data_IF_866472784912
#
_entry.id   IF_866472784912
#
_cell.length_a   1.000
_cell.length_b   1.000
_cell.length_c   1.000
_cell.angle_alpha   90.00
_cell.angle_beta   90.00
_cell.angle_gamma   90.00
#
_symmetry.space_group_name_H-M   'P 1'
#
loop_
_entity.id
_entity.type
_entity.pdbx_description
1 polymer ?
#
# COMPACT_ATOMS: atom_id res chain seq x y z
N UNK A 1 8.29 -20.20 6.93
CA UNK A 1 9.01 -19.38 7.13
C UNK A 1 8.75 -18.60 5.95
N UNK A 2 9.42 -17.38 6.16
CA UNK A 2 9.04 -16.56 4.72
C UNK A 2 10.33 -15.21 4.60
N UNK A 3 10.77 -14.62 3.68
CA UNK A 3 11.97 -13.81 3.62
C UNK A 3 11.50 -12.44 3.74
N UNK A 4 10.45 -12.29 4.21
CA UNK A 4 9.33 -10.59 4.58
C UNK A 4 10.77 -10.39 5.67
N UNK A 5 10.89 -8.94 5.86
CA UNK A 5 11.31 -7.97 6.98
C UNK A 5 9.90 -7.35 7.95
N UNK A 6 9.72 -8.16 8.35
CA UNK A 6 9.10 -8.16 9.96
C UNK A 6 9.50 -9.28 11.11
N UNK A 7 9.03 -8.80 12.51
CA UNK A 7 9.31 -9.51 13.67
C UNK A 7 8.09 -10.44 14.49
N UNK A 8 7.95 -11.59 14.42
CA UNK A 8 6.69 -12.10 15.64
C UNK A 8 7.39 -12.18 16.78
N UNK A 9 6.26 -11.78 17.80
CA UNK A 9 6.80 -11.80 19.06
C UNK A 9 5.47 -12.50 19.82
N UNK A 10 5.23 -13.19 20.88
CA UNK A 10 4.32 -13.25 21.51
C UNK A 10 3.96 -12.39 22.95
N UNK A 11 3.12 -11.75 23.14
CA UNK A 11 3.04 -10.95 24.01
C UNK A 11 2.53 -12.11 25.60
N UNK A 12 3.24 -11.85 26.15
CA UNK A 12 3.33 -12.72 27.67
C UNK A 12 2.25 -12.70 28.56
N UNK A 13 1.46 -11.85 28.51
CA UNK A 13 0.53 -11.24 29.17
C UNK A 13 -1.18 -11.70 28.70
N UNK A 14 -1.08 -11.67 27.56
CA UNK A 14 -2.06 -11.85 26.63
C UNK A 14 -2.22 -13.39 25.85
N UNK A 15 -0.98 -14.09 25.62
CA UNK A 15 -0.73 -15.12 24.31
C UNK A 15 -0.61 -14.92 22.92
N UNK A 16 -1.13 -13.49 22.90
CA UNK A 16 -1.41 -13.54 21.68
C UNK A 16 0.14 -12.98 20.63
N UNK A 17 -0.24 -13.52 19.20
CA UNK A 17 0.61 -13.15 18.49
C UNK A 17 1.00 -11.86 18.13
N UNK A 18 2.29 -11.25 17.41
CA UNK A 18 2.23 -9.39 17.79
C UNK A 18 2.87 -9.19 16.41
N UNK A 19 2.59 -8.32 15.54
CA UNK A 19 3.11 -8.55 13.98
C UNK A 19 4.13 -7.17 14.18
N UNK A 20 5.49 -6.83 14.27
CA UNK A 20 6.56 -6.03 15.29
C UNK A 20 7.37 -5.52 13.86
N UNK A 21 7.87 -4.60 13.76
CA UNK A 21 8.54 -3.51 12.84
C UNK A 21 9.33 -4.41 13.23
N UNK A 22 10.54 -4.66 11.88
CA UNK A 22 12.07 -5.14 11.53
C UNK A 22 13.18 -4.23 12.47
N UNK A 23 14.34 -4.89 12.34
CA UNK A 23 15.54 -3.92 12.94
C UNK A 23 15.62 -2.57 11.65
N UNK A 24 15.72 -3.23 10.67
CA UNK A 24 16.38 -2.85 9.15
C UNK A 24 14.42 -1.91 8.87
N UNK A 25 14.41 -0.62 9.34
CA UNK A 25 13.46 0.00 9.35
C UNK A 25 13.30 0.61 7.71
N UNK A 26 14.13 0.59 6.86
CA UNK A 26 14.02 0.92 5.28
C UNK A 26 13.19 -0.19 4.77
N UNK A 27 13.55 -1.53 5.34
CA UNK A 27 13.16 -2.64 4.60
C UNK A 27 12.05 -3.16 5.29
N UNK A 28 11.13 -2.39 6.04
CA UNK A 28 9.79 -2.58 6.68
C UNK A 28 8.81 -3.19 5.81
N UNK A 29 8.45 -4.43 6.15
CA UNK A 29 7.32 -4.81 5.12
C UNK A 29 5.72 -5.34 5.91
N UNK A 30 5.97 -4.99 7.53
CA UNK A 30 4.66 -5.00 8.24
C UNK A 30 3.76 -4.75 7.60
N UNK A 31 3.30 -3.46 6.95
CA UNK A 31 2.04 -2.99 6.08
C UNK A 31 1.61 -3.80 5.31
N UNK A 32 2.42 -4.97 4.32
CA UNK A 32 1.77 -5.80 3.61
C UNK A 32 1.18 -7.01 4.68
N UNK A 33 2.10 -7.20 5.57
CA UNK A 33 1.72 -8.55 6.12
C UNK A 33 0.30 -8.00 7.31
N UNK A 34 -0.04 -6.96 7.05
CA UNK A 34 -1.39 -6.58 8.37
C UNK A 34 -2.53 -7.76 8.02
N UNK A 35 -3.08 -8.43 7.31
CA UNK A 35 -3.83 -9.21 7.09
C UNK A 35 -3.36 -10.57 7.71
N UNK A 36 -2.12 -10.96 8.47
CA UNK A 36 -2.06 -12.40 8.97
C UNK A 36 -3.18 -12.56 10.52
N UNK A 37 -3.42 -13.20 10.05
CA UNK A 37 -4.43 -13.99 11.48
C UNK A 37 -3.68 -14.30 12.67
N UNK A 38 -3.96 -14.79 13.74
CA UNK A 38 -3.33 -15.16 14.92
C UNK A 38 -2.70 -16.56 14.36
N UNK A 39 -3.73 -17.09 13.78
CA UNK A 39 -3.06 -18.78 13.05
C UNK A 39 -2.26 -18.92 12.54
N UNK A 40 -2.22 -17.74 11.38
CA UNK A 40 -0.98 -17.42 10.92
C UNK A 40 -0.03 -17.19 11.25
N UNK A 41 -0.12 -16.19 12.13
CA UNK A 41 1.05 -15.62 12.73
C UNK A 41 2.16 -16.81 13.76
N UNK A 42 1.18 -17.43 14.16
CA UNK A 42 1.52 -18.78 15.06
C UNK A 42 2.27 -19.81 14.35
N UNK A 43 1.85 -19.98 12.98
CA UNK A 43 2.43 -20.61 12.16
C UNK A 43 4.02 -20.05 11.18
N UNK A 44 4.10 -18.81 11.43
CA UNK A 44 5.13 -17.90 10.62
C UNK A 44 6.56 -17.64 10.95
N UNK A 45 7.26 -17.73 10.66
CA UNK A 45 8.54 -17.75 11.06
C UNK A 45 8.94 -16.39 9.75
N UNK A 46 10.02 -15.25 10.65
CA UNK A 46 10.27 -14.10 10.16
C UNK A 46 11.85 -13.96 10.01
N UNK A 47 12.72 -14.94 9.23
CA UNK A 47 14.03 -15.00 9.60
C UNK A 47 15.18 -13.77 9.79
N UNK A 48 14.31 -12.59 8.78
CA UNK A 48 15.30 -11.57 8.72
C UNK A 48 14.80 -10.64 9.26
N UNK A 49 13.84 -10.69 10.27
CA UNK A 49 13.30 -10.28 11.20
C UNK A 49 14.81 -8.75 11.84
N UNK A 50 15.23 -9.97 12.55
CA UNK A 50 16.18 -8.92 13.11
C UNK A 50 17.65 -8.85 12.61
N UNK A 51 17.68 -8.82 11.14
CA UNK A 51 18.83 -8.62 10.37
C UNK A 51 18.85 -7.19 9.48
N UNK A 52 19.77 -6.63 9.46
CA UNK A 52 20.03 -5.69 8.31
C UNK A 52 19.89 -6.16 7.04
N UNK A 53 19.66 -5.43 6.15
CA UNK A 53 19.80 -5.90 4.69
C UNK A 53 20.98 -6.46 4.09
N UNK A 54 22.08 -5.38 4.27
CA UNK A 54 23.39 -5.39 4.17
C UNK A 54 24.16 -6.96 5.06
N UNK A 55 23.87 -7.51 6.07
CA UNK A 55 24.06 -8.66 6.54
C UNK A 55 23.35 -9.67 5.90
N UNK A 56 22.12 -9.53 5.42
CA UNK A 56 21.24 -11.25 5.06
C UNK A 56 22.00 -10.75 3.23
N UNK A 57 22.49 -10.15 2.81
CA UNK A 57 23.75 -10.33 1.55
C UNK A 57 24.94 -10.76 1.91
N UNK A 58 25.56 -10.52 2.71
CA UNK A 58 27.11 -10.55 3.26
C UNK A 58 26.49 -12.20 3.40
N UNK A 59 25.43 -12.84 4.47
CA UNK A 59 25.11 -14.29 4.92
C UNK A 59 25.26 -15.32 3.24
N UNK A 60 24.03 -14.48 2.18
CA UNK A 60 23.87 -14.91 1.33
C UNK A 60 24.94 -15.64 -0.12
N UNK A 61 26.17 -13.75 -0.20
CA UNK A 61 27.45 -14.50 -0.40
C UNK A 61 28.34 -15.60 0.33
N UNK A 62 28.57 -15.24 1.22
CA UNK A 62 28.70 -16.59 1.80
C UNK A 62 28.27 -17.63 1.62
N UNK A 63 27.39 -18.24 1.55
CA UNK A 63 26.82 -19.45 1.25
C UNK A 63 26.55 -19.69 -0.30
N UNK A 64 27.04 -18.72 -0.87
CA UNK A 64 27.63 -19.13 -2.36
C UNK A 64 26.02 -19.03 -3.16
N UNK A 65 25.13 -18.12 -2.47
CA UNK A 65 24.26 -18.04 -3.61
C UNK A 65 23.81 -17.30 -4.94
N UNK A 66 23.62 -17.54 -6.08
CA UNK A 66 23.82 -16.54 -7.03
C UNK A 66 22.84 -15.48 -7.19
N UNK A 67 21.41 -15.15 -6.11
CA UNK A 67 20.80 -13.82 -6.31
C UNK A 67 21.71 -13.18 -5.23
N UNK A 68 22.62 -13.14 -4.25
CA UNK A 68 23.27 -12.21 -3.36
C UNK A 68 23.02 -11.06 -3.87
N UNK A 69 23.33 -10.68 -5.03
CA UNK A 69 23.59 -9.07 -5.40
C UNK A 69 22.62 -8.57 -6.57
N UNK A 70 21.62 -9.37 -6.38
CA UNK A 70 19.84 -9.19 -7.09
C UNK A 70 19.92 -8.18 -6.80
N UNK A 71 19.55 -6.80 -7.53
CA UNK A 71 18.79 -5.92 -6.56
C UNK A 71 17.40 -5.98 -5.99
N UNK A 72 16.77 -5.39 -5.56
CA UNK A 72 15.55 -5.57 -4.71
C UNK A 72 14.36 -5.50 -6.03
N UNK A 73 13.45 -6.31 -5.90
CA UNK A 73 12.28 -6.44 -6.81
C UNK A 73 11.31 -5.18 -6.53
N UNK A 74 11.34 -3.96 -7.64
CA UNK A 74 10.83 -2.88 -7.38
C UNK A 74 9.34 -2.67 -7.64
N UNK A 75 8.81 -3.46 -8.85
CA UNK A 75 7.99 -3.52 -9.39
C UNK A 75 7.21 -5.08 -9.17
N UNK A 76 6.42 -5.31 -9.72
CA UNK A 76 5.09 -6.62 -9.88
C UNK A 76 6.04 -7.32 -10.92
N UNK A 77 6.21 -8.64 -10.56
CA UNK A 77 7.57 -9.32 -11.07
C UNK A 77 6.63 -10.06 -12.41
N UNK A 78 5.65 -10.41 -12.60
CA UNK A 78 4.57 -10.70 -13.71
C UNK A 78 4.66 -9.16 -14.75
N UNK A 79 4.64 -8.19 -14.60
CA UNK A 79 4.72 -6.90 -15.32
C UNK A 79 6.53 -6.65 -15.32
N UNK A 80 6.89 -7.05 -16.33
CA UNK A 80 8.27 -6.65 -16.15
C UNK A 80 8.85 -5.70 -16.72
N UNK A 81 7.96 -4.82 -17.84
CA UNK A 81 8.03 -3.75 -18.39
C UNK A 81 6.99 -2.66 -18.02
N UNK A 82 6.52 -2.74 -16.92
CA UNK A 82 5.50 -1.85 -16.10
C UNK A 82 4.28 -1.33 -17.08
N UNK A 83 4.05 -2.00 -17.88
CA UNK A 83 2.92 -1.89 -18.84
C UNK A 83 1.76 -2.75 -18.05
N UNK A 84 0.98 -1.75 -16.97
CA UNK A 84 0.04 -2.81 -16.04
C UNK A 84 -1.18 -2.39 -17.30
N UNK A 85 -1.51 -1.47 -18.01
CA UNK A 85 -2.77 -1.76 -18.59
C UNK A 85 -2.69 -2.20 -19.50
N UNK A 86 -1.76 -2.92 -19.89
CA UNK A 86 -1.73 -3.97 -21.24
C UNK A 86 -1.67 -5.47 -20.82
N UNK A 87 -0.99 -5.35 -19.53
CA UNK A 87 -1.58 -6.79 -18.82
C UNK A 87 -2.54 -6.88 -18.48
N UNK A 88 -3.30 -5.90 -17.59
CA UNK A 88 -5.05 -6.13 -17.32
C UNK A 88 -5.83 -6.18 -18.51
N UNK A 89 -5.65 -5.85 -19.64
CA UNK A 89 -6.49 -6.12 -21.31
C UNK A 89 -6.12 -6.96 -21.55
N UNK A 90 -4.89 -7.47 -21.56
CA UNK A 90 -4.63 -9.22 -22.03
C UNK A 90 -5.48 -10.49 -21.30
N UNK A 91 -4.80 -10.13 -19.98
CA UNK A 91 -5.65 -10.94 -18.60
C UNK A 91 -7.26 -10.99 -18.45
N UNK A 92 -7.88 -10.06 -18.68
CA UNK A 92 -9.33 -9.83 -18.57
C UNK A 92 -10.01 -9.63 -19.85
N UNK A 93 -9.25 -9.37 -21.09
CA UNK A 93 -10.04 -9.37 -22.48
C UNK A 93 -10.99 -7.97 -22.15
N UNK A 94 -10.89 -7.29 -21.22
CA UNK A 94 -11.53 -5.55 -20.96
C UNK A 94 -11.20 -4.35 -22.01
N UNK A 95 -12.00 -4.15 -22.92
CA UNK A 95 -11.34 -2.76 -23.37
C UNK A 95 -10.95 -1.67 -22.31
N UNK A 96 -10.02 -1.11 -22.29
CA UNK A 96 -10.09 0.27 -21.67
C UNK A 96 -10.66 1.46 -22.30
N UNK A 97 -11.74 1.76 -21.60
CA UNK A 97 -12.38 3.15 -22.47
C UNK A 97 -11.56 4.43 -21.69
N UNK A 98 -11.26 5.53 -22.40
CA UNK A 98 -11.59 6.91 -22.55
C UNK A 98 -12.68 7.39 -21.97
N UNK A 99 -12.42 8.46 -21.22
CA UNK A 99 -13.25 8.82 -20.23
C UNK A 99 -13.30 10.81 -19.85
N UNK A 100 -13.89 11.35 -19.07
CA UNK A 100 -13.55 12.86 -18.64
C UNK A 100 -13.53 13.06 -17.57
N UNK A 101 -12.03 13.79 -17.25
CA UNK A 101 -11.72 14.36 -16.41
C UNK A 101 -12.48 15.85 -16.44
N UNK A 102 -12.80 15.61 -14.83
CA UNK A 102 -14.01 16.49 -14.30
C UNK A 102 -13.14 17.46 -13.05
N UNK A 103 -13.57 18.70 -13.00
CA UNK A 103 -12.84 19.20 -12.09
C UNK A 103 -14.19 18.92 -10.49
N UNK A 104 -13.87 19.33 -9.68
CA UNK A 104 -14.32 19.44 -8.25
C UNK A 104 -16.13 19.62 -8.03
N UNK A 105 -16.52 20.60 -8.77
CA UNK A 105 -17.80 20.88 -9.45
C UNK A 105 -18.55 20.18 -10.80
N UNK A 106 -17.65 19.00 -10.93
CA UNK A 106 -18.33 18.17 -11.97
C UNK A 106 -18.59 17.92 -13.35
N UNK A 107 -17.81 19.61 -13.61
CA UNK A 107 -17.67 19.86 -15.30
C UNK A 107 -16.49 19.31 -15.80
N UNK A 108 -16.58 18.89 -17.18
CA UNK A 108 -15.47 18.54 -17.91
C UNK A 108 -14.43 19.40 -17.81
N UNK A 109 -13.45 18.94 -17.76
CA UNK A 109 -12.19 19.63 -18.18
C UNK A 109 -10.90 19.57 -19.37
N UNK A 110 -11.19 18.11 -19.25
CA UNK A 110 -10.34 17.11 -20.27
C UNK A 110 -10.55 16.07 -20.31
N UNK A 111 -10.10 14.96 -21.63
CA UNK A 111 -10.40 13.01 -21.93
C UNK A 111 -9.29 12.69 -20.96
N UNK A 112 -9.09 11.49 -20.30
CA UNK A 112 -8.40 10.69 -19.91
C UNK A 112 -8.65 9.53 -20.71
N UNK A 113 -7.34 8.56 -20.69
CA UNK A 113 -7.34 7.87 -21.56
C UNK A 113 -7.64 6.14 -20.90
N UNK A 114 -8.72 6.36 -19.55
CA UNK A 114 -8.78 4.46 -18.80
C UNK A 114 -8.54 5.02 -17.73
N UNK A 115 -9.73 4.64 -16.57
CA UNK A 115 -9.51 4.72 -15.17
C UNK A 115 -7.76 4.44 -14.78
N UNK A 116 -7.59 3.45 -15.42
CA UNK A 116 -6.50 2.42 -15.10
C UNK A 116 -5.02 2.79 -14.85
N UNK A 117 -5.25 3.98 -15.43
CA UNK A 117 -3.91 4.77 -15.97
C UNK A 117 -3.91 5.78 -14.52
N UNK A 118 -4.99 5.84 -14.04
CA UNK A 118 -4.94 7.14 -12.74
C UNK A 118 -5.13 6.53 -11.44
N UNK A 119 -4.47 7.18 -10.25
CA UNK A 119 -4.20 6.64 -9.31
C UNK A 119 -4.12 8.05 -8.40
N UNK A 120 -5.13 8.30 -7.32
CA UNK A 120 -5.14 9.39 -6.43
C UNK A 120 -4.54 9.56 -5.77
N UNK A 121 -4.56 10.92 -5.50
CA UNK A 121 -2.70 11.63 -5.92
C UNK A 121 -1.88 11.71 -7.03
N UNK A 122 -1.95 11.22 -7.90
CA UNK A 122 -1.44 11.34 -8.85
C UNK A 122 -1.42 12.91 -9.46
N UNK A 123 -0.18 13.43 -9.43
CA UNK A 123 0.02 15.11 -10.22
C UNK A 123 0.27 15.24 -11.51
N UNK A 124 1.27 14.20 -11.84
CA UNK A 124 2.30 13.76 -13.16
C UNK A 124 1.64 13.02 -14.13
N UNK A 125 1.75 13.61 -15.17
CA UNK A 125 1.16 12.55 -16.33
C UNK A 125 -0.51 12.62 -16.82
N UNK A 126 -0.94 13.74 -16.47
CA UNK A 126 -2.54 14.03 -16.49
C UNK A 126 -2.77 14.13 -17.87
N UNK A 127 -1.90 15.29 -18.92
CA UNK A 127 -2.40 15.48 -20.12
C UNK A 127 -3.20 16.97 -19.95
N UNK A 128 -3.04 17.53 -18.44
CA UNK A 128 -4.29 18.89 -18.41
C UNK A 128 -3.10 19.89 -18.73
N UNK A 129 -3.12 21.20 -18.93
CA UNK A 129 -2.71 22.42 -18.43
C UNK A 129 -4.20 23.16 -18.17
N UNK A 130 -3.62 23.33 -16.63
CA UNK A 130 -4.08 23.86 -15.75
C UNK A 130 -3.67 25.38 -15.47
N UNK A 131 -2.16 25.35 -15.76
CA UNK A 131 -1.81 26.39 -15.14
C UNK A 131 -1.72 26.48 -13.97
N UNK A 132 -1.98 25.40 -12.97
CA UNK A 132 -1.61 24.82 -11.57
C UNK A 132 -1.64 23.63 -11.08
N UNK A 133 -0.81 23.58 -10.39
CA UNK A 133 -0.78 21.82 -9.44
C UNK A 133 -2.00 21.26 -9.29
N UNK A 134 -2.17 20.36 -10.11
CA UNK A 134 -3.52 19.57 -10.01
C UNK A 134 -3.57 17.79 -9.52
N UNK A 135 -4.20 17.29 -8.96
CA UNK A 135 -4.33 16.28 -8.32
C UNK A 135 -5.08 15.31 -9.06
N UNK A 136 -5.05 13.44 -8.93
CA UNK A 136 -6.48 13.12 -9.46
C UNK A 136 -6.78 13.24 -7.60
N UNK A 137 -8.04 13.41 -7.41
CA UNK A 137 -8.62 13.43 -6.11
C UNK A 137 -9.51 12.35 -5.86
N UNK A 138 -10.25 11.75 -7.57
CA UNK A 138 -11.55 11.09 -7.42
C UNK A 138 -11.42 10.02 -8.55
N UNK A 139 -11.82 9.24 -8.35
CA UNK A 139 -12.40 8.03 -9.86
C UNK A 139 -13.24 7.24 -9.39
N UNK A 140 -14.29 7.76 -10.67
CA UNK A 140 -15.76 6.95 -10.25
C UNK A 140 -15.99 5.94 -11.84
N UNK A 141 -15.65 4.73 -11.09
CA UNK A 141 -16.03 3.44 -12.28
C UNK A 141 -17.16 3.50 -12.66
N UNK A 142 -18.43 3.92 -12.23
CA UNK A 142 -19.77 3.64 -12.95
C UNK A 142 -19.63 4.97 -14.39
N UNK A 143 -19.42 6.50 -13.83
CA UNK A 143 -19.60 7.50 -15.12
C UNK A 143 -18.35 7.10 -15.55
N UNK A 144 -17.42 6.35 -15.46
CA UNK A 144 -15.72 6.00 -16.41
C UNK A 144 -14.88 7.67 -16.07
N UNK A 145 -15.35 8.12 -15.06
CA UNK A 145 -14.57 9.64 -14.78
C UNK A 145 -13.43 9.64 -13.80
N UNK A 146 -12.57 10.86 -14.26
CA UNK A 146 -11.57 11.06 -13.17
C UNK A 146 -11.90 12.42 -12.20
N UNK A 147 -11.79 12.48 -10.96
CA UNK A 147 -11.61 14.28 -10.88
C UNK A 147 -10.33 14.50 -10.56
N UNK A 148 -10.46 15.74 -10.67
CA UNK A 148 -9.26 16.45 -10.72
C UNK A 148 -8.95 18.25 -9.74
N UNK A 149 -8.79 18.04 -8.76
CA UNK A 149 -8.51 19.26 -7.75
C UNK A 149 -7.42 19.86 -7.39
N UNK A 150 -7.37 20.44 -6.07
CA UNK A 150 -6.29 20.81 -5.22
C UNK A 150 -5.76 19.44 -4.65
N UNK A 151 -4.09 20.13 -3.71
CA UNK A 151 -3.71 19.15 -3.20
C UNK A 151 -4.70 18.86 -1.74
N UNK A 152 -5.46 20.02 -1.37
CA UNK A 152 -6.27 20.30 -0.38
C UNK A 152 -7.66 18.89 -0.23
N UNK A 153 -7.64 18.66 -1.25
CA UNK A 153 -9.02 17.92 -1.82
C UNK A 153 -8.58 16.29 -1.29
N UNK A 154 -7.67 16.12 -1.17
CA UNK A 154 -6.70 14.90 -1.26
C UNK A 154 -6.99 14.49 0.29
N UNK A 155 -6.97 15.86 1.27
CA UNK A 155 -7.24 15.33 2.93
C UNK A 155 -8.29 15.00 3.11
N UNK A 156 -9.01 13.99 4.36
CA UNK A 156 -9.92 14.19 5.22
C UNK A 156 -9.25 13.92 6.77
N UNK A 157 -10.27 14.27 7.69
CA UNK A 157 -10.69 14.05 8.77
C UNK A 157 -10.98 13.20 8.74
N UNK A 158 -11.71 12.03 8.32
CA UNK A 158 -11.89 10.82 9.14
C UNK A 158 -12.32 9.92 8.12
N UNK A 159 -12.10 8.88 8.31
CA UNK A 159 -12.59 7.41 7.68
C UNK A 159 -13.25 6.66 8.23
N UNK A 160 -14.22 5.76 7.51
CA UNK A 160 -14.84 4.36 8.48
C UNK A 160 -13.41 3.65 7.73
N UNK A 161 -13.52 2.25 8.75
CA UNK A 161 -12.42 1.22 8.49
C UNK A 161 -13.51 -0.08 8.66
N UNK A 162 -13.32 -1.33 7.71
CA UNK A 162 -14.56 -2.59 7.63
C UNK A 162 -13.22 -3.54 7.30
N UNK A 163 -14.09 -4.66 7.90
CA UNK A 163 -13.44 -5.63 7.26
C UNK A 163 -11.74 -5.90 8.45
N UNK A 164 -12.07 -5.38 9.50
CA UNK A 164 -10.64 -5.31 10.60
C UNK A 164 -9.80 -6.59 11.16
N UNK A 165 -8.65 -7.17 10.76
CA UNK A 165 -7.69 -7.86 10.98
C UNK A 165 -7.01 -7.39 12.40
N UNK A 166 -7.92 -7.92 14.12
CA UNK A 166 -7.01 -7.18 15.19
C UNK A 166 -6.07 -8.17 15.51
N UNK A 167 -4.64 -7.69 15.32
CA UNK A 167 -3.66 -8.44 15.94
C UNK A 167 -3.38 -7.99 17.11
N UNK A 168 -2.90 -7.23 17.58
CA UNK A 168 -2.33 -6.83 18.86
C UNK A 168 -3.57 -7.43 20.22
N UNK A 169 -4.85 -6.42 19.70
CA UNK A 169 -5.92 -6.72 20.83
C UNK A 169 -7.13 -7.93 20.02
N UNK A 170 -7.84 -8.24 20.86
CA UNK A 170 -9.23 -8.93 20.68
C UNK A 170 -9.87 -8.26 19.55
N UNK A 171 -10.69 -7.12 20.15
CA UNK A 171 -11.34 -5.92 19.21
C UNK A 171 -11.14 -4.54 20.11
N UNK A 172 -11.55 -3.75 19.54
CA UNK A 172 -11.47 -2.76 20.01
C UNK A 172 -12.78 -1.88 21.27
N UNK A 173 -12.85 -2.04 22.16
CA UNK A 173 -13.92 -1.44 22.92
C UNK A 173 -14.14 -0.73 23.52
N UNK A 174 -12.83 0.38 23.46
CA UNK A 174 -12.57 2.06 23.81
C UNK A 174 -12.08 2.78 23.08
N UNK A 175 -12.20 3.96 22.64
CA UNK A 175 -11.37 4.50 21.92
C UNK A 175 -9.87 4.71 22.10
N UNK A 176 -9.00 4.65 21.20
CA UNK A 176 -7.33 4.73 21.54
C UNK A 176 -6.77 5.48 20.46
N UNK A 177 -6.06 5.99 21.05
CA UNK A 177 -5.02 6.76 20.06
C UNK A 177 -3.78 5.49 19.43
N UNK A 178 -3.50 6.09 18.35
CA UNK A 178 -2.84 4.97 17.48
C UNK A 178 -2.13 6.09 16.33
N UNK A 179 -1.32 5.35 15.46
CA UNK A 179 -0.85 5.96 14.13
C UNK A 179 -1.55 5.09 13.27
N UNK A 180 -1.74 5.66 11.92
CA UNK A 180 -1.94 4.99 10.75
C UNK A 180 -1.12 5.42 9.34
N UNK A 181 -1.50 4.40 8.69
CA UNK A 181 -0.77 4.29 7.69
C UNK A 181 -1.53 3.82 6.66
N UNK A 182 -2.41 4.86 5.59
CA UNK A 182 -3.35 4.45 4.31
C UNK A 182 -2.10 3.99 3.36
N UNK A 183 -1.30 3.90 3.14
CA UNK A 183 -0.73 3.68 1.85
C UNK A 183 1.08 3.21 2.47
N UNK A 184 1.13 1.67 1.51
CA UNK A 184 2.62 1.45 1.76
C UNK A 184 3.90 2.80 1.86
N UNK A 185 4.01 3.60 1.18
CA UNK A 185 5.24 4.32 1.25
C UNK A 185 4.72 6.03 1.84
N UNK A 186 3.62 6.07 2.80
CA UNK A 186 2.95 6.80 3.79
C UNK A 186 4.19 7.42 4.37
N UNK A 187 4.08 8.07 5.35
CA UNK A 187 4.35 8.30 7.10
C UNK A 187 3.62 8.09 7.49
N UNK A 188 3.40 7.40 8.66
CA UNK A 188 2.67 7.67 9.87
C UNK A 188 1.98 8.59 10.09
N UNK A 189 0.94 9.05 10.74
CA UNK A 189 0.13 10.30 11.00
C UNK A 189 -0.52 9.29 12.74
N UNK A 190 -0.17 10.28 13.26
CA UNK A 190 -1.31 10.16 14.44
C UNK A 190 -2.97 10.11 14.43
N UNK A 191 -3.38 9.29 14.77
CA UNK A 191 -4.62 9.53 14.73
C UNK A 191 -5.37 8.59 16.05
N UNK A 192 -6.92 9.20 16.36
CA UNK A 192 -7.94 8.18 17.43
C UNK A 192 -8.38 7.41 16.69
N UNK A 193 -8.68 6.44 17.24
CA UNK A 193 -9.83 5.40 16.43
C UNK A 193 -10.56 5.21 17.49
N UNK A 194 -11.90 4.69 17.00
CA UNK A 194 -13.01 4.55 18.26
C UNK A 194 -14.27 3.39 17.38
N UNK A 195 -14.81 2.27 18.41
CA UNK A 195 -15.75 1.47 17.87
C UNK A 195 -16.77 2.25 17.73
N UNK A 196 -17.48 2.10 16.08
CA UNK A 196 -18.78 2.29 15.45
C UNK A 196 -20.36 1.65 16.49
#
# INVERSE_FOLDING_TARGET
>A
ATGHYAVRRQDPATGRYLLCRPKDRSKDQTYVLYNLTQHQLAHTLFPLGDLEKAQVRQMAEAAGLVNSHKPDSQDICFVPDGDYAGYIRHATGAEIQPGDFLDTAGNPIGRHRGLIHYTIGQRKGLGLSLGRPAYVVGKDAASNAVTIGAESDLYTDSFTVRELNWISIPALTAPMQVTVKTRYSQTEVPCRIEPM
#
